data_IF_632642918717
#
_entry.id   IF_632642918717
#
_cell.length_a   1.000
_cell.length_b   1.000
_cell.length_c   1.000
_cell.angle_alpha   90.00
_cell.angle_beta   90.00
_cell.angle_gamma   90.00
#
_symmetry.space_group_name_H-M   'P 1'
#
loop_
_entity.id
_entity.type
_entity.pdbx_description
1 polymer ?
#
# COMPACT_ATOMS: atom_id res chain seq x y z
N UNK A 1 30.09 -29.96 25.36
CA UNK A 1 30.10 -28.08 24.43
C UNK A 1 29.20 -27.79 24.93
N UNK A 2 29.82 -26.08 25.40
CA UNK A 2 29.06 -25.25 25.58
C UNK A 2 27.61 -25.12 25.01
N UNK A 3 26.66 -24.91 25.29
CA UNK A 3 25.30 -24.49 24.72
C UNK A 3 25.25 -23.26 24.78
N UNK A 4 25.69 -22.59 23.52
CA UNK A 4 25.03 -21.12 23.56
C UNK A 4 23.74 -21.34 22.91
N UNK A 5 23.13 -19.68 23.11
CA UNK A 5 21.71 -19.01 22.12
C UNK A 5 21.78 -19.31 20.56
N UNK A 6 22.96 -19.36 19.92
CA UNK A 6 23.54 -20.27 18.38
C UNK A 6 23.02 -21.16 18.56
N UNK A 7 23.20 -22.15 19.15
CA UNK A 7 22.92 -23.85 18.64
C UNK A 7 21.26 -24.07 19.08
N UNK A 8 20.40 -23.09 19.40
CA UNK A 8 18.95 -23.37 19.19
C UNK A 8 17.71 -23.41 17.78
N UNK A 9 17.72 -24.05 17.83
CA UNK A 9 16.71 -24.36 16.53
C UNK A 9 15.95 -23.25 15.97
N UNK A 10 15.96 -22.72 14.96
CA UNK A 10 15.13 -21.86 14.10
C UNK A 10 13.83 -21.49 15.31
N UNK A 11 12.96 -22.82 15.09
CA UNK A 11 11.96 -23.01 15.68
C UNK A 11 11.82 -22.17 17.42
N UNK A 12 12.66 -22.06 18.18
CA UNK A 12 12.90 -21.33 19.65
C UNK A 12 13.81 -20.35 19.37
N UNK A 13 14.19 -20.08 18.41
CA UNK A 13 14.35 -18.51 18.29
C UNK A 13 13.13 -17.91 18.22
N UNK A 14 12.85 -18.36 17.04
CA UNK A 14 11.21 -17.69 16.74
C UNK A 14 10.13 -17.14 18.12
N UNK A 15 10.14 -17.94 18.66
CA UNK A 15 9.74 -17.76 19.79
C UNK A 15 10.36 -17.13 20.78
N UNK A 16 11.17 -16.83 20.65
CA UNK A 16 12.29 -16.27 21.71
C UNK A 16 12.20 -14.70 21.20
N UNK A 17 11.98 -14.29 19.61
CA UNK A 17 11.87 -12.94 19.05
C UNK A 17 10.42 -12.30 19.56
N UNK A 18 8.96 -13.36 20.05
CA UNK A 18 8.07 -12.69 20.02
C UNK A 18 8.05 -12.13 21.36
N UNK A 19 9.42 -12.39 22.42
CA UNK A 19 9.12 -11.94 23.41
C UNK A 19 9.58 -10.35 23.57
N UNK A 20 10.33 -10.25 22.87
CA UNK A 20 11.76 -9.18 21.96
C UNK A 20 10.73 -7.80 21.25
N UNK A 21 11.15 -6.80 22.12
CA UNK A 21 10.60 -5.33 21.38
C UNK A 21 11.29 -5.38 20.02
N UNK A 22 10.78 -4.85 18.96
CA UNK A 22 11.28 -4.87 17.45
C UNK A 22 12.25 -3.87 17.62
N UNK A 23 13.03 -2.89 18.24
CA UNK A 23 13.67 -2.19 18.08
C UNK A 23 15.37 -3.60 18.15
N UNK A 24 15.34 -4.02 19.67
CA UNK A 24 16.03 -4.98 19.83
C UNK A 24 16.15 -6.04 18.45
N UNK A 25 15.25 -6.59 18.26
CA UNK A 25 15.10 -7.38 16.83
C UNK A 25 16.06 -6.76 15.83
N UNK A 26 15.48 -5.63 15.47
CA UNK A 26 16.53 -4.77 14.23
C UNK A 26 18.24 -5.04 14.75
N UNK A 27 18.48 -4.26 15.99
CA UNK A 27 19.62 -4.75 16.89
C UNK A 27 20.31 -5.88 16.50
N UNK A 28 19.85 -6.50 16.85
CA UNK A 28 20.17 -8.14 16.67
C UNK A 28 20.32 -8.94 15.49
N UNK A 29 19.61 -8.50 14.47
CA UNK A 29 19.70 -8.27 12.88
C UNK A 29 20.91 -8.25 12.46
N UNK A 30 21.73 -7.12 13.11
CA UNK A 30 22.82 -6.57 13.05
C UNK A 30 24.05 -8.23 12.86
N UNK A 31 23.64 -8.56 13.88
CA UNK A 31 24.82 -10.01 14.43
C UNK A 31 24.44 -11.45 12.95
N UNK A 32 25.36 -11.48 12.34
CA UNK A 32 25.45 -12.26 11.00
C UNK A 32 24.32 -13.52 11.34
N UNK A 33 24.52 -14.72 12.68
CA UNK A 33 24.29 -15.57 12.79
C UNK A 33 22.57 -15.36 12.92
N UNK A 34 21.79 -14.55 13.37
CA UNK A 34 20.46 -14.05 13.62
C UNK A 34 19.98 -12.89 12.38
N UNK A 35 20.70 -12.60 11.47
CA UNK A 35 20.16 -12.24 10.52
C UNK A 35 19.35 -12.21 9.65
N UNK A 36 19.55 -13.81 9.37
CA UNK A 36 18.14 -14.45 8.25
C UNK A 36 17.14 -14.71 9.13
N UNK A 37 17.06 -15.64 10.80
CA UNK A 37 15.63 -15.89 10.83
C UNK A 37 15.16 -14.42 11.15
N UNK A 38 15.96 -13.92 11.96
CA UNK A 38 15.27 -12.20 12.50
C UNK A 38 14.51 -11.51 11.52
N UNK A 39 15.18 -11.33 10.38
CA UNK A 39 14.60 -11.25 8.91
C UNK A 39 13.32 -12.03 8.44
N UNK A 40 13.50 -12.52 8.20
CA UNK A 40 12.24 -13.90 8.57
C UNK A 40 11.09 -13.77 9.17
N UNK A 41 11.51 -13.36 10.39
CA UNK A 41 10.37 -13.23 11.15
C UNK A 41 9.55 -11.42 11.42
N UNK A 42 10.69 -10.31 11.42
CA UNK A 42 10.27 -9.30 11.11
C UNK A 42 9.04 -8.90 9.40
N UNK A 43 9.62 -9.82 8.66
CA UNK A 43 8.70 -9.61 7.47
C UNK A 43 7.44 -11.05 7.69
N UNK A 44 7.69 -11.91 8.65
CA UNK A 44 5.74 -12.35 8.92
C UNK A 44 5.39 -11.46 10.01
N UNK A 45 5.78 -10.86 10.79
CA UNK A 45 4.86 -9.91 11.78
C UNK A 45 4.70 -8.63 11.39
N UNK A 46 5.73 -8.05 10.57
CA UNK A 46 5.70 -6.90 10.34
C UNK A 46 4.42 -6.55 9.02
N UNK A 47 4.06 -5.33 9.21
CA UNK A 47 2.76 -4.78 8.23
C UNK A 47 3.43 -3.54 6.96
N UNK A 48 3.65 -4.13 6.00
CA UNK A 48 3.76 -2.69 4.97
C UNK A 48 2.78 -2.13 4.66
N UNK A 49 2.82 -0.79 4.43
CA UNK A 49 1.77 0.29 4.50
C UNK A 49 1.88 1.00 2.73
N UNK A 50 0.83 0.50 2.17
CA UNK A 50 0.54 1.18 0.54
C UNK A 50 -0.02 2.41 0.69
N UNK A 51 -0.10 3.15 -0.08
CA UNK A 51 -1.08 4.71 -0.52
C UNK A 51 -1.08 5.04 -1.86
N UNK A 52 -2.25 4.15 -1.90
CA UNK A 52 -2.90 4.84 -3.66
C UNK A 52 -3.23 6.44 -3.77
N UNK A 53 -2.66 6.70 -4.68
CA UNK A 53 -2.53 8.28 -5.33
C UNK A 53 -3.59 8.43 -5.41
N UNK A 54 -4.25 9.67 -4.69
CA UNK A 54 -5.78 9.85 -4.78
C UNK A 54 -6.23 10.94 -5.96
N UNK A 55 -5.61 10.54 -6.84
CA UNK A 55 -5.43 11.85 -8.18
C UNK A 55 -5.88 12.59 -7.97
N UNK A 56 -5.99 13.78 -7.09
CA UNK A 56 -5.35 15.16 -7.01
C UNK A 56 -4.32 15.96 -7.55
N UNK A 57 -3.13 15.05 -6.68
CA UNK A 57 -2.26 15.72 -6.95
C UNK A 57 -1.95 15.68 -8.45
N UNK A 58 -2.07 16.46 -8.98
CA UNK A 58 -1.20 16.98 -10.92
C UNK A 58 0.20 16.84 -10.59
N UNK A 59 0.54 15.78 -10.12
CA UNK A 59 2.51 15.89 -10.82
C UNK A 59 2.22 16.72 -12.51
N UNK A 60 2.44 17.65 -12.50
CA UNK A 60 2.82 18.02 -13.61
C UNK A 60 4.02 17.41 -14.64
N UNK A 61 3.64 16.57 -15.63
CA UNK A 61 4.54 16.00 -16.06
C UNK A 61 5.90 16.72 -16.56
N UNK A 62 6.67 16.66 -16.33
CA UNK A 62 8.40 17.38 -16.53
C UNK A 62 8.24 17.54 -18.26
N UNK A 63 7.93 17.94 -19.15
CA UNK A 63 7.22 18.65 -20.42
C UNK A 63 9.05 18.39 -21.17
N UNK A 64 8.86 16.80 -21.60
CA UNK A 64 9.47 16.79 -22.69
C UNK A 64 8.30 16.63 -24.44
N UNK A 65 7.85 17.67 -24.50
CA UNK A 65 7.09 17.41 -25.91
C UNK A 65 6.83 18.85 -26.35
N UNK A 66 8.16 19.36 -27.24
CA UNK A 66 7.84 20.68 -27.66
C UNK A 66 6.88 20.25 -28.85
N UNK A 67 6.29 21.58 -28.72
CA UNK A 67 5.78 22.27 -29.88
C UNK A 67 4.30 21.96 -30.81
N UNK A 68 3.07 22.07 -30.60
CA UNK A 68 2.22 22.85 -32.05
C UNK A 68 1.20 23.59 -31.08
N UNK A 69 1.05 24.34 -31.73
CA UNK A 69 0.31 25.55 -31.22
C UNK A 69 -1.18 25.67 -32.53
N UNK A 70 -2.41 25.66 -31.32
CA UNK A 70 -3.66 26.12 -31.84
C UNK A 70 -4.49 26.56 -30.95
N UNK A 71 -4.77 28.05 -30.66
CA UNK A 71 -5.43 28.68 -29.78
C UNK A 71 -6.99 28.38 -29.46
N UNK A 72 -7.02 27.74 -28.49
CA UNK A 72 -8.58 27.95 -27.96
C UNK A 72 -8.23 27.93 -26.34
N UNK A 73 -7.91 29.54 -25.93
CA UNK A 73 -8.74 29.82 -24.62
C UNK A 73 -9.65 29.09 -24.41
N UNK A 74 -9.61 28.73 -22.91
CA UNK A 74 -10.47 29.00 -22.05
C UNK A 74 -10.89 28.26 -20.73
N UNK A 75 -10.37 28.97 -19.27
CA UNK A 75 -10.70 28.48 -18.15
C UNK A 75 -9.55 27.47 -17.34
N UNK A 76 -8.48 28.05 -17.19
CA UNK A 76 -8.08 27.28 -16.43
C UNK A 76 -8.55 28.13 -14.80
N UNK A 77 -9.36 26.85 -14.32
CA UNK A 77 -9.59 27.28 -13.05
C UNK A 77 -8.65 26.57 -12.30
N UNK A 78 -7.69 27.60 -11.82
CA UNK A 78 -7.10 27.75 -10.86
C UNK A 78 -8.11 27.35 -9.48
N UNK A 79 -7.84 25.91 -9.48
CA UNK A 79 -8.35 25.23 -7.79
C UNK A 79 -6.49 25.43 -7.01
N UNK A 80 -6.77 26.23 -6.48
CA UNK A 80 -5.27 26.81 -5.29
C UNK A 80 -5.69 25.30 -4.82
N UNK A 81 -5.31 24.22 -4.75
CA UNK A 81 -5.23 22.62 -3.81
C UNK A 81 -5.03 23.06 -2.50
N UNK A 82 -6.05 23.25 -2.20
CA UNK A 82 -6.81 22.96 -0.70
C UNK A 82 -6.04 21.45 -0.37
N UNK A 83 -4.88 21.72 0.58
CA UNK A 83 -4.71 20.36 1.03
C UNK A 83 -5.97 20.36 2.49
N UNK A 84 -6.84 19.75 1.92
CA UNK A 84 -7.90 18.94 2.96
C UNK A 84 -7.08 18.82 4.48
N UNK A 85 -7.06 19.90 5.31
CA UNK A 85 -6.76 19.80 6.66
C UNK A 85 -7.30 18.43 7.22
N UNK A 86 -7.17 17.64 7.41
CA UNK A 86 -7.47 16.81 8.39
C UNK A 86 -8.48 15.42 7.26
N UNK A 87 -8.02 15.07 6.15
CA UNK A 87 -7.94 13.56 5.42
C UNK A 87 -7.73 12.69 6.61
N UNK A 88 -8.30 11.76 6.95
CA UNK A 88 -7.12 10.69 7.96
C UNK A 88 -5.93 10.58 7.80
N UNK A 89 -4.48 10.90 7.98
CA UNK A 89 -3.71 10.55 6.99
C UNK A 89 -3.20 9.19 6.86
N UNK A 90 -3.36 8.71 5.71
CA UNK A 90 -2.87 7.40 5.61
C UNK A 90 -1.45 7.54 5.43
N UNK A 91 -0.99 6.58 6.68
CA UNK A 91 0.71 6.36 6.97
C UNK A 91 0.94 5.30 6.04
N UNK A 92 1.80 5.44 5.16
CA UNK A 92 1.96 4.47 3.83
C UNK A 92 2.63 5.31 2.43
N UNK A 93 3.50 4.26 2.07
CA UNK A 93 4.28 5.00 0.75
C UNK A 93 3.58 5.13 -0.33
N UNK A 94 3.67 6.15 -1.00
CA UNK A 94 2.60 6.31 -2.22
C UNK A 94 3.02 5.40 -2.85
N UNK A 95 2.03 4.56 -3.98
CA UNK A 95 2.24 4.23 -5.16
C UNK A 95 3.41 4.24 -6.42
N UNK A 96 2.90 6.05 -6.24
CA UNK A 96 3.81 6.35 -7.14
C UNK A 96 5.29 6.92 -6.60
N UNK A 97 5.35 7.29 -5.68
CA UNK A 97 6.97 6.68 -4.85
C UNK A 97 7.70 5.67 -4.92
N UNK A 98 6.98 4.36 -4.80
CA UNK A 98 7.16 2.85 -4.48
C UNK A 98 8.02 2.60 -6.01
N UNK A 99 7.04 3.02 -7.27
CA UNK A 99 7.12 2.43 -8.59
C UNK A 99 9.15 3.38 -8.90
N UNK A 100 9.67 4.29 -7.66
CA UNK A 100 10.70 5.14 -8.55
C UNK A 100 11.45 4.39 -7.44
N UNK A 101 11.48 3.54 -6.00
CA UNK A 101 12.39 3.11 -5.51
C UNK A 101 13.22 2.38 -6.56
N UNK A 102 14.37 1.62 -5.95
CA UNK A 102 15.19 0.59 -6.63
C UNK A 102 14.39 -0.65 -6.66
N UNK A 103 15.09 -1.63 -7.97
CA UNK A 103 14.43 -3.07 -7.67
C UNK A 103 15.08 -3.62 -6.46
N UNK A 104 15.87 -3.42 -5.75
CA UNK A 104 16.59 -3.99 -4.24
C UNK A 104 15.26 -3.74 -3.23
N UNK A 105 14.79 -2.47 -3.28
CA UNK A 105 14.25 -2.16 -2.05
C UNK A 105 12.88 -2.41 -2.22
N UNK A 106 12.25 -2.25 -4.11
CA UNK A 106 10.83 -3.06 -4.27
C UNK A 106 11.03 -5.23 -3.71
N UNK A 107 11.78 -5.40 -4.24
CA UNK A 107 12.17 -6.69 -3.51
C UNK A 107 12.37 -6.96 -2.24
N UNK A 108 12.94 -5.79 -1.22
CA UNK A 108 12.31 -6.26 -0.10
C UNK A 108 11.17 -5.86 0.39
N UNK A 109 10.51 -4.82 -0.36
CA UNK A 109 8.60 -4.93 0.00
C UNK A 109 8.22 -6.06 -0.65
N UNK A 110 8.60 -6.64 -1.19
CA UNK A 110 7.98 -8.27 -1.91
C UNK A 110 7.91 -9.24 -0.89
N UNK A 111 8.70 -8.90 0.24
CA UNK A 111 8.98 -9.92 1.03
C UNK A 111 8.16 -10.18 2.28
N UNK A 112 7.37 -8.78 2.55
CA UNK A 112 6.07 -8.98 3.50
C UNK A 112 5.05 -9.62 3.56
N UNK A 113 4.51 -10.24 4.51
CA UNK A 113 3.47 -10.97 4.61
C UNK A 113 1.60 -10.36 4.60
N UNK A 114 2.49 -9.48 5.68
CA UNK A 114 0.79 -8.27 5.69
C UNK A 114 0.98 -7.12 5.14
N UNK A 115 0.36 -6.56 3.83
CA UNK A 115 -0.10 -5.54 3.41
C UNK A 115 -1.32 -4.37 4.34
N UNK A 116 -1.16 -3.22 3.70
CA UNK A 116 -2.42 -2.27 4.10
C UNK A 116 -2.00 -1.40 3.04
N UNK A 117 -3.51 -1.25 2.45
CA UNK A 117 -3.57 -0.43 1.14
C UNK A 117 -4.59 0.76 1.63
N UNK A 118 -4.07 1.61 1.96
CA UNK A 118 -5.53 2.93 1.89
C UNK A 118 -5.64 3.27 0.73
N UNK A 119 -6.88 3.36 0.06
CA UNK A 119 -7.46 3.79 -0.72
C UNK A 119 -8.40 5.30 -0.08
N UNK A 120 -7.69 6.23 -0.90
CA UNK A 120 -9.46 7.66 -0.88
C UNK A 120 -9.58 7.78 -2.18
N UNK A 121 -10.88 7.41 -1.19
CA UNK A 121 -12.14 7.33 -2.93
C UNK A 121 -12.84 9.16 -2.76
N UNK A 122 -12.36 9.94 -3.71
CA UNK A 122 -13.37 11.31 -3.86
C UNK A 122 -14.13 10.90 -5.10
N UNK A 123 -13.76 9.96 -6.06
CA UNK A 123 -14.67 9.76 -7.35
C UNK A 123 -14.22 8.34 -7.52
N UNK A 124 -15.06 7.43 -7.65
CA UNK A 124 -15.26 5.70 -8.33
C UNK A 124 -14.17 5.54 -9.62
N UNK A 125 -14.84 6.14 -10.47
CA UNK A 125 -14.53 5.92 -11.72
C UNK A 125 -12.45 6.68 -11.77
N UNK A 126 -12.63 7.87 -11.21
CA UNK A 126 -10.77 8.40 -10.98
C UNK A 126 -10.33 6.88 -10.15
N UNK A 127 -10.71 6.25 -8.50
CA UNK A 127 -10.05 5.67 -7.99
C UNK A 127 -9.66 4.18 -8.82
N UNK A 128 -10.47 3.88 -10.04
CA UNK A 128 -10.74 2.66 -10.91
C UNK A 128 -9.57 2.52 -11.46
N UNK A 129 -9.34 3.81 -12.65
CA UNK A 129 -7.95 4.09 -13.38
C UNK A 129 -6.86 4.12 -12.49
N UNK A 130 -6.44 4.95 -11.33
CA UNK A 130 -5.58 4.59 -10.40
C UNK A 130 -5.35 3.29 -10.41
N UNK A 131 -6.16 2.41 -10.42
CA UNK A 131 -6.07 1.10 -10.02
C UNK A 131 -5.48 0.40 -10.97
N UNK A 132 -6.06 0.68 -12.22
CA UNK A 132 -5.38 0.06 -13.56
C UNK A 132 -4.28 0.50 -13.73
N UNK A 133 -3.48 1.76 -13.69
CA UNK A 133 -2.42 2.25 -13.84
C UNK A 133 -1.68 1.90 -12.97
N UNK A 134 -1.90 1.28 -11.99
CA UNK A 134 -0.90 0.34 -10.70
C UNK A 134 -0.96 -1.05 -10.93
N UNK A 135 -1.07 -1.41 -12.32
CA UNK A 135 -1.96 -2.76 -11.65
C UNK A 135 -0.42 -3.29 -12.38
N UNK A 136 0.72 -3.49 -12.62
CA UNK A 136 1.71 -3.96 -12.90
C UNK A 136 2.79 -3.93 -11.21
N UNK A 137 2.43 -3.01 -10.39
CA UNK A 137 3.20 -2.98 -8.55
C UNK A 137 1.96 -3.49 -8.11
N UNK A 138 0.43 -3.43 -8.31
CA UNK A 138 -0.09 -4.95 -7.60
C UNK A 138 0.00 -6.47 -7.75
N UNK A 139 0.14 -6.60 -9.46
CA UNK A 139 0.59 -7.62 -9.41
C UNK A 139 1.79 -8.36 -8.69
N UNK A 140 3.22 -7.52 -8.99
CA UNK A 140 4.46 -7.54 -8.39
C UNK A 140 4.15 -7.50 -6.77
N UNK A 141 3.17 -7.07 -6.25
CA UNK A 141 3.52 -7.38 -5.13
C UNK A 141 2.39 -8.06 -4.13
N UNK A 142 1.23 -8.55 -4.79
CA UNK A 142 -0.06 -9.33 -4.56
C UNK A 142 0.42 -10.41 -5.08
N UNK A 143 0.68 -10.70 -6.34
CA UNK A 143 0.68 -12.25 -7.45
C UNK A 143 1.84 -12.68 -7.42
N UNK A 144 2.91 -11.74 -7.42
CA UNK A 144 4.64 -12.21 -8.00
C UNK A 144 5.47 -12.19 -7.07
N UNK A 145 4.80 -12.17 -5.93
CA UNK A 145 5.36 -12.22 -4.69
C UNK A 145 6.01 -13.42 -4.40
N UNK A 146 7.79 -13.37 -4.05
CA UNK A 146 7.93 -14.39 -3.48
C UNK A 146 8.09 -15.51 -2.22
N UNK A 147 7.07 -14.66 -1.13
CA UNK A 147 6.84 -15.51 -0.28
C UNK A 147 5.83 -16.22 -0.85
N UNK A 148 4.90 -16.17 -2.08
CA UNK A 148 3.95 -16.96 -3.02
C UNK A 148 4.41 -18.01 -3.19
N UNK A 149 5.68 -18.34 -3.73
CA UNK A 149 6.55 -19.15 -4.47
C UNK A 149 6.50 -20.19 -3.50
N UNK A 150 6.25 -20.27 -1.99
CA UNK A 150 6.26 -20.99 -0.72
C UNK A 150 4.96 -21.52 -0.62
N UNK A 151 3.95 -21.47 -1.49
CA UNK A 151 2.62 -22.08 -1.22
C UNK A 151 1.82 -21.35 0.03
N UNK A 152 2.38 -20.04 0.28
CA UNK A 152 1.91 -19.06 1.57
C UNK A 152 0.94 -18.18 0.95
N UNK A 153 -0.40 -17.62 1.58
CA UNK A 153 -0.81 -16.84 1.59
C UNK A 153 -0.69 -15.52 2.40
N UNK A 154 -0.87 -14.01 1.75
CA UNK A 154 -1.14 -12.84 2.10
C UNK A 154 -1.97 -12.46 2.71
N UNK A 155 -1.47 -11.66 3.60
CA UNK A 155 -3.27 -11.02 4.20
C UNK A 155 -2.98 -9.40 3.93
N UNK A 156 -4.29 -8.94 3.29
CA UNK A 156 -3.37 -7.98 2.81
C UNK A 156 -5.25 -7.00 3.45
N UNK A 157 -5.16 -6.10 4.08
CA UNK A 157 -6.04 -5.48 4.67
C UNK A 157 -6.16 -3.79 3.30
N UNK A 158 -7.34 -3.78 2.76
CA UNK A 158 -7.70 -2.72 2.24
C UNK A 158 -8.46 -1.39 2.94
N UNK A 159 -8.19 -1.07 2.58
CA UNK A 159 -8.83 0.48 3.87
C UNK A 159 -9.23 1.38 3.21
N UNK A 160 -10.46 1.72 2.94
CA UNK A 160 -11.08 2.43 2.09
C UNK A 160 -11.63 3.90 2.71
N UNK A 161 -11.23 5.01 2.69
CA UNK A 161 -11.65 6.31 3.10
C UNK A 161 -12.55 7.34 2.25
N UNK A 162 -13.95 6.19 2.63
CA UNK A 162 -14.82 7.59 1.36
C UNK A 162 -15.06 8.82 1.85
N UNK A 163 -14.88 9.52 1.24
CA UNK A 163 -14.66 11.25 1.41
C UNK A 163 -16.75 11.71 0.84
N UNK A 164 -17.38 11.98 1.60
CA UNK A 164 -18.87 12.09 1.38
C UNK A 164 -19.34 13.34 1.53
N UNK A 165 -20.03 14.12 0.89
CA UNK A 165 -20.92 15.45 0.81
C UNK A 165 -21.94 15.29 0.33
N UNK A 166 -22.76 16.18 0.28
CA UNK A 166 -24.19 16.08 -0.19
C UNK A 166 -24.64 16.14 -1.95
N UNK A 167 -23.44 16.47 -2.28
CA UNK A 167 -22.84 16.52 -3.76
C UNK A 167 -22.43 15.27 -4.37
N UNK A 168 -21.79 14.51 -3.77
CA UNK A 168 -20.98 13.30 -4.00
C UNK A 168 -21.69 11.85 -3.64
N UNK A 169 -23.15 11.75 -2.96
CA UNK A 169 -23.83 10.91 -2.22
C UNK A 169 -23.83 9.62 -3.42
N UNK A 170 -24.09 10.12 -4.61
CA UNK A 170 -23.99 9.21 -6.07
C UNK A 170 -22.61 8.00 -5.69
N UNK A 171 -21.10 8.93 -5.74
CA UNK A 171 -20.29 8.06 -5.89
C UNK A 171 -19.94 7.61 -4.54
N UNK A 172 -20.60 7.81 -3.17
CA UNK A 172 -20.19 7.16 -2.15
C UNK A 172 -21.15 5.63 -2.58
N UNK A 173 -22.42 5.84 -2.78
CA UNK A 173 -23.08 4.74 -3.22
C UNK A 173 -22.75 3.69 -4.11
N UNK A 174 -21.91 3.93 -5.20
CA UNK A 174 -21.49 3.50 -6.10
C UNK A 174 -20.36 2.70 -5.77
N UNK A 175 -19.39 3.67 -4.56
CA UNK A 175 -17.80 2.67 -4.63
C UNK A 175 -18.52 1.75 -3.59
N UNK A 176 -19.72 1.96 -2.53
CA UNK A 176 -20.14 0.58 -1.72
C UNK A 176 -20.45 -0.46 -2.61
N UNK A 177 -21.51 -0.04 -3.89
CA UNK A 177 -21.73 -1.12 -4.68
C UNK A 177 -20.82 -1.98 -5.20
N UNK A 178 -19.56 -1.28 -5.46
CA UNK A 178 -18.19 -1.70 -6.05
C UNK A 178 -17.46 -2.60 -5.42
N UNK A 179 -17.00 -2.43 -3.76
CA UNK A 179 -16.05 -2.88 -3.15
C UNK A 179 -15.59 -3.74 -3.40
N UNK A 180 -16.37 -4.93 -3.91
CA UNK A 180 -16.33 -6.44 -4.36
C UNK A 180 -14.78 -6.46 -5.43
N UNK A 181 -15.07 -5.46 -6.55
CA UNK A 181 -14.21 -5.19 -7.41
C UNK A 181 -12.90 -4.47 -7.30
N UNK A 182 -12.91 -3.76 -6.03
CA UNK A 182 -11.67 -3.03 -5.37
C UNK A 182 -10.80 -4.57 -5.06
N UNK A 183 -11.35 -5.24 -4.11
CA UNK A 183 -11.06 -5.90 -3.20
C UNK A 183 -10.53 -7.36 -4.14
N UNK A 184 -11.23 -7.67 -5.12
CA UNK A 184 -11.00 -8.68 -6.39
C UNK A 184 -9.37 -8.55 -6.72
N UNK A 185 -9.02 -7.27 -7.30
CA UNK A 185 -7.82 -6.95 -7.47
C UNK A 185 -6.53 -7.20 -6.35
N UNK A 186 -6.69 -7.15 -4.86
CA UNK A 186 -5.58 -7.82 -4.64
C UNK A 186 -5.97 -9.10 -3.69
N UNK A 187 -6.96 -9.68 -4.13
CA UNK A 187 -7.42 -11.17 -4.03
C UNK A 187 -6.67 -12.37 -4.53
N UNK A 188 -6.17 -11.64 -5.91
CA UNK A 188 -5.45 -12.83 -6.63
C UNK A 188 -5.83 -14.00 -6.78
N UNK A 189 -7.35 -14.23 -7.50
CA UNK A 189 -8.31 -15.48 -7.65
C UNK A 189 -8.35 -16.38 -6.36
N UNK A 190 -8.37 -15.61 -5.08
CA UNK A 190 -8.77 -15.84 -3.88
C UNK A 190 -7.54 -16.41 -2.84
N UNK A 191 -6.53 -16.24 -3.51
CA UNK A 191 -5.41 -16.42 -2.94
C UNK A 191 -4.63 -16.14 -1.65
N UNK A 192 -5.07 -14.33 -1.90
CA UNK A 192 -4.60 -14.16 -0.62
C UNK A 192 -6.17 -13.26 0.51
N UNK A 193 -6.08 -13.75 1.88
CA UNK A 193 -6.67 -13.27 2.51
C UNK A 193 -6.80 -11.93 2.55
N UNK A 194 -8.13 -11.14 2.11
CA UNK A 194 -8.47 -9.88 1.66
C UNK A 194 -9.73 -9.44 2.80
N UNK A 195 -8.85 -8.39 3.87
CA UNK A 195 -10.40 -7.88 4.60
C UNK A 195 -10.11 -6.49 4.33
N UNK A 196 -11.77 -5.94 4.12
CA UNK A 196 -11.52 -4.51 3.46
C UNK A 196 -12.13 -3.97 4.73
N UNK A 197 -11.79 -2.95 5.09
CA UNK A 197 -12.21 -1.53 6.51
C UNK A 197 -12.60 -0.72 5.53
N UNK A 198 -14.21 0.24 5.59
CA UNK A 198 -14.44 1.16 5.14
C UNK A 198 -14.86 2.58 6.50
N UNK A 199 -14.13 3.37 5.88
CA UNK A 199 -14.57 4.82 6.64
C UNK A 199 -15.17 5.64 6.10
N UNK A 200 -16.11 6.23 7.00
CA UNK A 200 -16.79 7.79 5.97
C UNK A 200 -15.97 8.66 6.62
N UNK A 201 -15.39 9.36 5.42
CA UNK A 201 -15.02 10.88 6.15
C UNK A 201 -15.97 11.89 5.23
N UNK A 202 -16.72 12.85 6.21
CA UNK A 202 -17.47 14.12 5.69
C UNK A 202 -15.97 15.19 5.09
N UNK A 203 -16.72 15.04 3.85
CA UNK A 203 -16.16 16.50 3.25
C UNK A 203 -16.95 17.89 3.88
N UNK A 204 -16.04 18.63 4.92
CA UNK A 204 -16.26 20.34 4.88
C UNK A 204 -16.10 20.94 3.70
N UNK A 205 -16.80 20.80 2.89
CA UNK A 205 -17.21 22.00 1.54
C UNK A 205 -18.63 22.60 1.84
N UNK A 206 -18.09 23.80 2.52
CA UNK A 206 -19.04 24.69 2.58
C UNK A 206 -18.92 25.86 1.35
#
# INVERSE_FOLDING_TARGET
>A
MPTTILNLPDEILLQIYEYLPTRILKDLRLVRDFAPTIQQYLFAQSQFSLQLDDGTSGYADDGTSGYADDGTSRYAYNEECVCFEEAPIAQGVNMCQFTKLSSQFQHHISQFHNYRVNLTICNFTQMVNQLEKYHEVIKLLFQDNPYRRSGKHLNVKVVIYLTYSMNNFNDVKDSFMNIDKISKRFSNNGLNHVVVDLQLVKSNRD
#
